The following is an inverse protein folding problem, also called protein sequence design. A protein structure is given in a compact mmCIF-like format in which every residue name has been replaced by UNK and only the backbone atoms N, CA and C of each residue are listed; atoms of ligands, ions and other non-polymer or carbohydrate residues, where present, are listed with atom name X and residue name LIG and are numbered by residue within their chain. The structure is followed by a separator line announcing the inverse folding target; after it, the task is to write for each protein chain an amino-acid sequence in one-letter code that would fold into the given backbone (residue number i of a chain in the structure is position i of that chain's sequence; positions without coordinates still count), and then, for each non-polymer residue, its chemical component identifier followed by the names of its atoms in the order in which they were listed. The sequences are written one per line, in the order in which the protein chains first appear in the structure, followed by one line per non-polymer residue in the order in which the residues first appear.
data_IF_885479521410
#
_entry.id   IF_885479521410
#
_cell.length_a   1.000
_cell.length_b   1.000
_cell.length_c   1.000
_cell.angle_alpha   90.00
_cell.angle_beta   90.00
_cell.angle_gamma   90.00
#
_symmetry.space_group_name_H-M   'P 1'
#
loop_
_entity.id
_entity.type
_entity.pdbx_description
1 polymer ?
#
# COMPACT_ATOMS: atom_id res chain seq x y z
N UNK A 1 -3.14 -11.00 -7.35
CA UNK A 1 -1.61 -10.36 -6.71
C UNK A 1 -0.54 -11.42 -7.71
N UNK A 2 -1.24 -12.72 -7.18
CA UNK A 2 0.38 -13.65 -8.09
C UNK A 2 0.22 -13.51 -9.29
N UNK A 3 -1.20 -13.49 -10.15
CA UNK A 3 -1.46 -13.50 -11.53
C UNK A 3 -0.34 -11.88 -12.03
N UNK A 4 -0.51 -10.77 -10.88
CA UNK A 4 0.01 -9.45 -11.44
C UNK A 4 1.49 -9.91 -11.76
N UNK A 5 1.82 -10.40 -10.00
CA UNK A 5 3.18 -10.62 -10.16
C UNK A 5 3.96 -11.57 -11.38
N UNK A 6 3.16 -12.36 -11.97
CA UNK A 6 3.51 -12.81 -12.77
C UNK A 6 3.81 -12.51 -14.46
N UNK A 7 2.87 -11.45 -14.55
CA UNK A 7 3.09 -10.55 -15.54
C UNK A 7 4.05 -9.85 -15.65
N UNK A 8 4.58 -9.12 -14.20
CA UNK A 8 5.01 -8.20 -13.52
C UNK A 8 6.89 -8.60 -14.20
N UNK A 9 6.78 -9.91 -14.13
CA UNK A 9 8.19 -10.82 -14.41
C UNK A 9 8.22 -11.01 -16.00
N UNK A 10 7.15 -11.48 -16.84
CA UNK A 10 7.53 -11.41 -18.21
C UNK A 10 7.20 -10.43 -18.88
N UNK A 11 6.77 -9.41 -18.39
CA UNK A 11 7.02 -8.40 -19.29
C UNK A 11 8.30 -7.43 -19.48
N UNK A 12 9.28 -7.70 -17.94
CA UNK A 12 10.51 -7.47 -17.98
C UNK A 12 11.07 -7.93 -19.06
N UNK A 13 10.96 -9.13 -19.67
CA UNK A 13 11.50 -9.43 -20.29
C UNK A 13 11.51 -9.33 -22.25
N UNK A 14 9.94 -8.48 -22.19
CA UNK A 14 8.76 -8.09 -23.24
C UNK A 14 9.91 -6.85 -23.53
N UNK A 15 9.78 -5.89 -22.94
CA UNK A 15 10.24 -4.34 -22.62
C UNK A 15 11.37 -3.84 -23.03
N UNK A 16 12.43 -3.35 -23.77
CA UNK A 16 13.93 -3.45 -23.88
C UNK A 16 14.27 -2.22 -23.17
N UNK A 17 14.94 -2.12 -23.17
CA UNK A 17 15.52 -0.84 -22.57
C UNK A 17 16.76 -0.12 -23.38
N UNK A 18 17.33 0.94 -23.39
CA UNK A 18 16.49 1.88 -23.56
C UNK A 18 14.64 2.73 -23.66
N UNK A 19 14.07 3.01 -22.98
CA UNK A 19 12.65 2.95 -23.66
C UNK A 19 12.45 3.46 -24.85
N UNK A 20 11.63 2.89 -25.33
CA UNK A 20 11.30 3.71 -26.29
C UNK A 20 10.46 5.11 -26.69
N UNK A 21 10.90 6.15 -27.03
CA UNK A 21 10.59 7.22 -27.03
C UNK A 21 9.54 7.11 -27.59
N UNK A 22 8.51 8.19 -27.38
CA UNK A 22 7.22 8.32 -27.99
C UNK A 22 6.98 8.36 -29.37
N UNK A 23 7.66 8.36 -30.55
CA UNK A 23 7.96 8.28 -31.89
C UNK A 23 7.16 7.55 -32.59
N UNK A 24 5.85 7.77 -32.87
CA UNK A 24 4.90 7.19 -33.70
C UNK A 24 5.36 6.31 -35.16
N UNK A 25 5.15 5.03 -34.95
CA UNK A 25 5.71 3.69 -35.84
C UNK A 25 5.62 4.59 -37.13
N UNK A 26 7.24 4.50 -37.42
CA UNK A 26 7.40 4.49 -38.62
C UNK A 26 9.23 3.37 -38.64
N UNK A 27 8.31 2.50 -39.33
CA UNK A 27 9.82 2.10 -40.42
C UNK A 27 10.98 2.24 -40.22
N UNK A 28 11.82 1.24 -39.57
CA UNK A 28 13.25 0.64 -40.07
C UNK A 28 13.92 1.64 -39.74
N UNK A 29 14.79 2.05 -38.80
CA UNK A 29 16.28 1.90 -38.50
C UNK A 29 16.42 1.97 -37.06
N UNK A 30 17.61 0.61 -36.94
CA UNK A 30 18.49 0.59 -35.58
C UNK A 30 19.74 1.67 -35.56
N UNK A 31 18.97 3.49 -35.38
CA UNK A 31 20.03 4.43 -35.13
C UNK A 31 19.64 4.13 -33.33
N UNK A 32 21.09 4.09 -32.98
CA UNK A 32 21.61 3.89 -31.69
C UNK A 32 21.98 5.13 -32.13
N UNK A 33 20.92 6.32 -31.09
CA UNK A 33 21.10 7.43 -31.03
C UNK A 33 22.01 7.07 -29.70
N UNK A 34 23.09 7.97 -29.08
CA UNK A 34 23.84 7.83 -27.62
C UNK A 34 23.50 8.41 -27.06
N UNK A 35 22.30 7.95 -26.72
CA UNK A 35 21.32 8.25 -25.10
C UNK A 35 21.61 6.66 -24.49
N UNK A 36 22.29 6.96 -23.71
CA UNK A 36 22.49 6.11 -22.10
C UNK A 36 22.40 4.87 -22.02
N UNK A 37 23.68 4.40 -22.18
CA UNK A 37 23.44 2.48 -21.33
C UNK A 37 23.72 3.34 -19.85
N UNK A 38 23.31 4.70 -19.50
CA UNK A 38 23.11 4.95 -18.04
C UNK A 38 21.33 4.64 -17.45
N UNK A 39 21.15 5.02 -18.43
CA UNK A 39 19.31 5.20 -17.90
C UNK A 39 18.75 3.74 -17.86
N UNK A 40 19.72 2.48 -17.94
CA UNK A 40 19.03 0.89 -17.90
C UNK A 40 20.06 0.89 -16.42
N UNK A 41 21.10 1.17 -15.93
CA UNK A 41 21.68 0.65 -14.56
C UNK A 41 20.89 0.90 -13.46
N UNK A 42 20.88 -0.12 -12.74
CA UNK A 42 20.10 0.30 -10.98
C UNK A 42 20.62 0.99 -10.52
N UNK A 43 20.16 1.87 -9.53
CA UNK A 43 20.33 2.80 -9.16
C UNK A 43 19.93 2.06 -7.74
N UNK A 44 20.85 1.69 -6.99
CA UNK A 44 20.78 0.95 -5.70
C UNK A 44 20.40 1.65 -4.27
N UNK A 45 20.83 2.90 -4.32
CA UNK A 45 20.37 3.92 -2.83
C UNK A 45 20.41 5.17 -3.79
N UNK A 46 19.11 5.75 -3.86
CA UNK A 46 18.49 7.23 -4.08
C UNK A 46 17.56 7.50 -3.05
N UNK A 47 18.13 8.96 -1.91
CA UNK A 47 17.43 9.61 -1.13
C UNK A 47 16.99 10.64 -1.56
N UNK A 48 15.83 10.62 -2.08
CA UNK A 48 15.27 11.61 -2.61
C UNK A 48 13.85 11.67 -1.48
N UNK A 49 13.01 13.38 -2.26
CA UNK A 49 12.02 13.24 -1.06
C UNK A 49 11.02 12.81 -1.97
N UNK A 50 10.59 12.08 -2.57
CA UNK A 50 9.99 10.68 -2.88
C UNK A 50 10.12 9.65 -2.39
N UNK A 51 11.57 9.12 -1.51
CA UNK A 51 11.37 8.25 -0.70
C UNK A 51 10.89 8.64 0.65
N UNK A 52 10.50 9.97 0.97
CA UNK A 52 9.68 9.94 2.42
C UNK A 52 8.27 9.22 1.80
N UNK A 53 7.82 8.86 0.58
CA UNK A 53 6.16 8.11 0.88
C UNK A 53 6.77 6.68 0.66
N UNK A 54 7.94 6.21 0.54
CA UNK A 54 8.27 5.04 0.91
C UNK A 54 7.94 3.82 1.98
N UNK A 55 8.16 4.64 3.25
CA UNK A 55 8.34 3.57 4.48
C UNK A 55 6.13 3.67 4.82
N UNK A 56 5.72 4.94 4.52
CA UNK A 56 4.38 4.74 5.05
C UNK A 56 3.52 3.99 3.80
N UNK A 57 4.03 4.04 2.48
CA UNK A 57 3.51 2.93 1.61
C UNK A 57 3.38 1.27 2.29
N UNK A 58 5.01 1.00 2.45
CA UNK A 58 4.89 0.18 3.29
C UNK A 58 4.54 -0.31 4.62
N UNK A 59 4.96 0.19 4.99
CA UNK A 59 3.42 0.31 6.39
C UNK A 59 2.47 0.00 5.80
N UNK A 60 1.35 0.35 4.67
CA UNK A 60 0.11 0.40 4.74
C UNK A 60 0.33 -0.48 4.46
N UNK A 61 1.32 -1.12 2.97
CA UNK A 61 0.94 -2.86 2.31
C UNK A 61 0.87 -3.61 2.98
N UNK A 62 1.40 -3.90 4.23
CA UNK A 62 0.81 -5.00 5.88
C UNK A 62 0.28 -4.64 6.54
N UNK A 63 -0.61 -3.56 6.30
CA UNK A 63 -1.98 -3.48 7.11
C UNK A 63 -2.89 -4.49 6.98
N UNK A 64 -2.89 -5.68 8.03
CA UNK A 64 -3.68 -6.85 7.97
C UNK A 64 -4.63 -6.79 9.02
N UNK A 65 -3.79 -5.77 10.33
CA UNK A 65 -4.52 -6.45 11.93
C UNK A 65 -6.29 -6.23 11.47
N UNK A 66 -6.98 -5.39 10.93
CA UNK A 66 -8.18 -5.76 10.93
C UNK A 66 -8.77 -6.82 10.81
N UNK A 67 -8.50 -7.54 9.53
CA UNK A 67 -9.06 -8.63 9.16
C UNK A 67 -8.78 -9.70 10.08
N UNK A 68 -7.93 -9.64 11.45
CA UNK A 68 -7.67 -10.60 12.21
C UNK A 68 -8.46 -11.20 13.05
N UNK A 69 -9.51 -10.48 13.40
CA UNK A 69 -10.05 -10.46 14.50
C UNK A 69 -11.41 -11.48 13.58
N UNK A 70 -12.17 -11.17 12.59
CA UNK A 70 -12.63 -11.94 11.66
C UNK A 70 -12.73 -13.36 11.68
N UNK A 71 -11.00 -13.27 11.01
CA UNK A 71 -10.57 -14.70 10.19
C UNK A 71 -10.26 -15.75 11.58
N UNK A 72 -9.73 -14.67 12.81
CA UNK A 72 -10.06 -15.74 14.12
C UNK A 72 -11.35 -16.31 14.30
N UNK A 73 -12.24 -15.61 14.50
CA UNK A 73 -13.65 -16.40 14.49
C UNK A 73 -13.78 -17.43 13.95
N UNK A 74 -13.62 -17.21 12.38
CA UNK A 74 -13.77 -18.36 11.08
C UNK A 74 -12.79 -19.41 11.15
N UNK A 75 -11.96 -19.49 12.01
CA UNK A 75 -10.68 -20.81 12.04
C UNK A 75 -11.04 -21.71 12.73
N UNK A 76 -11.52 -22.78 11.47
CA UNK A 76 -11.13 -24.05 12.97
C UNK A 76 -11.19 -24.14 14.08
N UNK A 77 -11.58 -24.28 15.17
CA UNK A 77 -11.39 -24.20 16.28
C UNK A 77 -9.34 -23.54 16.49
N UNK A 78 -10.22 -22.28 17.14
CA UNK A 78 -9.07 -21.32 17.24
C UNK A 78 -8.16 -21.32 18.55
N UNK A 79 -6.90 -21.29 17.96
CA UNK A 79 -5.84 -21.41 19.09
C UNK A 79 -4.93 -19.87 18.88
N UNK A 80 -4.45 -19.23 19.47
CA UNK A 80 -3.01 -18.46 19.12
C UNK A 80 -2.00 -18.91 18.49
N UNK A 81 -1.52 -19.95 18.95
CA UNK A 81 -0.58 -20.90 17.80
C UNK A 81 -1.02 -20.47 16.49
N UNK A 82 -2.19 -21.21 15.91
CA UNK A 82 -2.59 -21.29 14.60
C UNK A 82 -3.04 -20.58 14.36
N UNK A 83 -3.55 -19.10 15.02
CA UNK A 83 -3.53 -17.69 14.09
C UNK A 83 -2.47 -16.94 14.01
N UNK A 84 -1.15 -17.34 14.75
CA UNK A 84 0.23 -16.84 14.41
C UNK A 84 0.31 -17.68 13.31
N UNK A 85 0.44 -18.87 13.21
CA UNK A 85 0.79 -19.76 12.06
C UNK A 85 0.40 -18.89 10.82
N UNK A 86 -0.70 -18.48 11.09
CA UNK A 86 -1.37 -18.36 9.69
C UNK A 86 -1.21 -16.85 9.30
N UNK A 87 -1.25 -16.44 10.35
CA UNK A 87 -0.19 -14.84 10.29
C UNK A 87 0.71 -14.96 9.35
N UNK A 88 2.24 -15.97 10.16
CA UNK A 88 3.58 -15.33 9.59
C UNK A 88 3.26 -16.38 8.33
N UNK A 89 2.69 -16.89 7.85
CA UNK A 89 2.32 -17.30 6.24
C UNK A 89 1.87 -16.95 5.22
N UNK A 90 0.98 -15.94 5.94
CA UNK A 90 0.59 -15.05 4.84
C UNK A 90 1.23 -13.63 4.81
N UNK A 91 1.64 -13.24 5.65
CA UNK A 91 2.68 -12.07 5.92
C UNK A 91 4.09 -12.85 4.98
N UNK A 92 4.78 -13.57 5.31
CA UNK A 92 5.50 -14.11 4.29
C UNK A 92 5.71 -14.22 2.46
N UNK A 93 4.32 -15.04 2.65
CA UNK A 93 3.91 -15.07 0.91
C UNK A 93 3.46 -13.78 0.40
N UNK A 94 2.93 -12.87 1.59
CA UNK A 94 2.75 -11.28 0.40
C UNK A 94 4.08 -10.91 0.93
N UNK A 95 4.92 -10.65 1.27
CA UNK A 95 6.61 -10.28 1.21
C UNK A 95 7.38 -10.53 -0.01
N UNK A 96 6.90 -11.96 -0.29
CA UNK A 96 7.50 -12.32 -1.57
C UNK A 96 7.32 -12.20 -2.68
N UNK A 97 5.77 -11.87 -2.62
CA UNK A 97 5.59 -11.05 -3.59
C UNK A 97 5.47 -9.83 -3.83
N UNK A 98 5.30 -9.22 -3.09
CA UNK A 98 5.91 -7.18 -3.46
C UNK A 98 6.90 -7.48 -4.35
N UNK A 99 7.83 -8.00 -2.78
CA UNK A 99 9.26 -8.27 -3.40
C UNK A 99 10.03 -8.67 -4.79
N UNK A 100 9.23 -9.46 -5.15
CA UNK A 100 9.19 -9.77 -6.61
C UNK A 100 8.53 -9.08 -7.57
N UNK A 101 7.70 -8.43 -7.32
CA UNK A 101 6.51 -8.06 -8.06
C UNK A 101 7.55 -5.90 -7.97
N UNK A 102 8.28 -6.00 -6.80
CA UNK A 102 8.45 -4.11 -7.06
C UNK A 102 10.35 -4.52 -7.33
N UNK A 103 10.64 -5.64 -7.70
CA UNK A 103 12.39 -6.02 -7.90
C UNK A 103 11.99 -5.77 -9.55
N UNK A 104 10.93 -6.70 -10.47
CA UNK A 104 10.72 -6.31 -11.59
C UNK A 104 10.22 -5.36 -12.26
N UNK A 105 9.17 -5.28 -11.80
CA UNK A 105 8.65 -3.30 -11.64
C UNK A 105 9.89 -2.56 -11.96
N UNK A 106 10.42 -2.50 -10.89
CA UNK A 106 11.66 -0.76 -11.01
C UNK A 106 12.49 -1.47 -11.98
N UNK A 107 13.26 -2.95 -12.32
CA UNK A 107 13.96 -3.51 -13.04
C UNK A 107 13.30 -2.82 -14.73
N UNK A 108 12.05 -2.64 -15.10
CA UNK A 108 11.54 -2.90 -16.49
C UNK A 108 11.61 -1.50 -16.46
N UNK A 109 11.60 -0.42 -15.42
CA UNK A 109 11.42 1.31 -16.48
C UNK A 109 12.63 1.64 -15.43
N UNK A 110 13.09 1.37 -14.73
CA UNK A 110 14.56 2.04 -13.61
C UNK A 110 14.42 3.58 -13.15
N UNK A 111 14.62 4.83 -13.73
CA UNK A 111 14.42 5.72 -12.98
C UNK A 111 13.01 6.73 -13.64
N UNK A 112 12.33 5.82 -14.63
CA UNK A 112 11.05 6.27 -15.08
C UNK A 112 9.89 5.79 -14.41
N UNK A 113 10.32 4.72 -13.38
CA UNK A 113 9.19 4.20 -12.86
C UNK A 113 8.17 5.01 -11.98
N UNK A 114 6.92 5.09 -12.98
CA UNK A 114 5.54 5.82 -12.23
C UNK A 114 5.14 5.30 -11.31
N UNK A 115 4.05 6.28 -10.40
CA UNK A 115 3.66 6.21 -9.14
C UNK A 115 2.71 4.91 -9.52
N UNK A 116 1.56 4.62 -10.59
CA UNK A 116 1.31 3.44 -10.57
C UNK A 116 1.89 2.59 -11.74
N UNK A 117 2.12 1.24 -11.45
CA UNK A 117 3.20 0.70 -12.11
C UNK A 117 1.97 0.47 -13.76
N UNK A 118 0.58 -0.13 -13.24
CA UNK A 118 0.35 -0.84 -14.14
C UNK A 118 0.18 1.01 -15.72
N UNK A 119 0.11 2.01 -15.12
CA UNK A 119 -0.32 3.37 -15.89
C UNK A 119 1.35 3.34 -16.56
N UNK A 120 2.47 3.20 -16.47
CA UNK A 120 3.47 2.91 -16.97
C UNK A 120 3.74 1.58 -18.03
N UNK A 121 3.08 0.14 -17.70
CA UNK A 121 2.75 -1.03 -18.65
C UNK A 121 1.80 -0.39 -19.79
N UNK A 122 1.05 0.95 -19.42
CA UNK A 122 -0.36 1.13 -20.35
C UNK A 122 0.60 1.82 -21.17
N UNK A 123 1.12 2.84 -20.98
CA UNK A 123 2.53 4.03 -21.65
C UNK A 123 3.16 3.39 -22.67
N UNK A 124 3.50 2.09 -22.39
CA UNK A 124 4.68 1.67 -23.43
C UNK A 124 3.80 0.28 -24.07
N UNK A 125 3.44 -0.04 -23.78
CA UNK A 125 2.06 -1.09 -24.15
C UNK A 125 1.09 -1.44 -24.50
N UNK A 126 1.01 0.02 -25.51
CA UNK A 126 -0.82 0.30 -25.51
C UNK A 126 -1.73 -0.81 -26.27
N UNK A 127 -2.88 -1.14 -25.37
CA UNK A 127 -3.40 -2.22 -26.10
C UNK A 127 -2.97 -3.56 -25.66
N UNK A 128 -2.02 -4.17 -24.72
CA UNK A 128 -1.56 -5.24 -24.80
C UNK A 128 -2.69 -6.12 -23.60
N UNK A 129 -2.99 -7.19 -24.22
CA UNK A 129 -4.44 -7.96 -23.72
C UNK A 129 -4.54 -8.20 -22.43
N UNK A 130 -3.16 -8.79 -22.25
CA UNK A 130 -2.14 -9.28 -21.13
C UNK A 130 -2.24 -8.17 -19.70
N UNK A 131 -1.96 -6.73 -20.52
CA UNK A 131 -1.93 -6.12 -19.44
C UNK A 131 -3.28 -5.72 -19.09
N UNK A 132 -4.33 -5.43 -20.12
CA UNK A 132 -5.45 -4.99 -20.09
C UNK A 132 -6.31 -6.21 -18.98
N UNK A 133 -5.83 -7.65 -18.57
CA UNK A 133 -6.64 -8.85 -18.03
C UNK A 133 -6.11 -8.80 -16.91
N UNK A 134 -4.81 -7.88 -16.66
CA UNK A 134 -4.21 -7.61 -15.24
C UNK A 134 -5.01 -6.45 -14.85
N UNK A 135 -5.17 -5.33 -15.12
CA UNK A 135 -6.31 -4.46 -15.04
C UNK A 135 -7.74 -4.98 -14.62
N UNK A 136 -8.61 -5.56 -15.16
CA UNK A 136 -10.00 -6.03 -14.89
C UNK A 136 -10.07 -6.27 -13.48
N UNK A 137 -8.78 -7.73 -13.77
CA UNK A 137 -8.79 -8.49 -12.42
C UNK A 137 -8.32 -8.08 -11.37
N UNK A 138 -7.65 -6.95 -11.55
CA UNK A 138 -7.26 -5.59 -10.22
C UNK A 138 -8.49 -4.98 -9.92
N UNK A 139 -9.34 -4.64 -10.76
CA UNK A 139 -10.37 -3.70 -10.35
C UNK A 139 -11.79 -4.89 -9.80
N UNK A 140 -12.03 -5.55 -10.70
CA UNK A 140 -13.01 -7.07 -10.17
C UNK A 140 -12.41 -7.19 -8.48
N UNK A 141 -11.16 -7.40 -8.34
CA UNK A 141 -10.35 -7.68 -6.71
C UNK A 141 -11.20 -7.06 -6.04
N UNK A 142 -10.60 -5.42 -6.38
CA UNK A 142 -10.99 -4.36 -5.22
C UNK A 142 -12.62 -4.09 -5.17
N UNK A 143 -13.31 -3.97 -6.28
CA UNK A 143 -14.75 -4.30 -5.67
C UNK A 143 -14.92 -4.74 -4.96
N UNK A 144 -14.79 -5.89 -4.96
CA UNK A 144 -15.08 -7.09 -3.91
C UNK A 144 -14.79 -7.06 -2.83
N UNK A 145 -13.65 -6.30 -2.61
CA UNK A 145 -13.40 -6.10 -1.12
C UNK A 145 -13.83 -4.89 -0.67
N UNK A 146 -14.52 -3.57 -1.34
CA UNK A 146 -15.32 -2.81 -0.79
C UNK A 146 -16.36 -2.82 0.53
N UNK A 147 -17.52 -3.94 -0.02
CA UNK A 147 -17.73 -4.27 0.95
C UNK A 147 -17.54 -4.45 2.18
N UNK A 148 -16.55 -5.93 2.10
CA UNK A 148 -15.51 -6.21 2.83
C UNK A 148 -15.26 -5.10 4.24
N UNK A 149 -14.55 -4.23 3.64
CA UNK A 149 -13.93 -3.24 4.25
C UNK A 149 -15.18 -2.24 4.99
N UNK A 150 -16.15 -1.73 4.43
CA UNK A 150 -16.72 -1.19 4.73
C UNK A 150 -17.78 -1.40 5.87
N UNK A 151 -18.45 -2.75 5.87
CA UNK A 151 -18.85 -3.32 6.67
C UNK A 151 -18.55 -3.01 7.87
N UNK A 152 -17.03 -3.18 8.61
CA UNK A 152 -16.25 -2.74 10.07
C UNK A 152 -16.28 -1.02 10.09
N UNK A 153 -16.02 -0.41 8.77
CA UNK A 153 -16.18 0.77 8.89
C UNK A 153 -17.29 1.94 9.50
N UNK A 154 -18.39 0.99 8.64
CA UNK A 154 -19.34 1.62 9.29
C UNK A 154 -19.66 1.08 10.49
N UNK A 155 -19.85 0.04 10.70
CA UNK A 155 -19.69 -0.82 12.62
C UNK A 155 -19.10 0.24 13.34
N UNK A 156 -18.05 0.18 13.18
CA UNK A 156 -17.19 1.31 14.02
C UNK A 156 -17.11 3.06 14.21
N UNK A 157 -18.07 3.59 12.57
CA UNK A 157 -18.35 4.65 12.58
C UNK A 157 -19.91 4.97 13.69
N UNK A 158 -20.97 4.06 13.48
CA UNK A 158 -22.22 4.14 14.22
C UNK A 158 -21.88 3.87 15.69
N UNK A 159 -21.06 3.01 16.14
CA UNK A 159 -20.35 2.69 17.46
C UNK A 159 -20.07 4.22 17.98
N UNK A 160 -18.68 4.28 17.35
CA UNK A 160 -18.56 6.29 17.85
C UNK A 160 -19.45 7.33 17.64
N UNK A 161 -19.94 7.81 17.18
CA UNK A 161 -20.98 8.77 16.66
C UNK A 161 -22.31 8.53 17.81
N UNK A 162 -23.19 6.98 17.66
CA UNK A 162 -24.32 7.04 18.22
C UNK A 162 -24.32 6.65 18.79
N UNK A 163 -23.37 5.51 19.64
CA UNK A 163 -23.46 4.69 20.64
C UNK A 163 -23.97 3.22 20.29
N UNK A 164 -23.99 2.56 21.19
CA UNK A 164 -24.40 1.08 21.52
C UNK A 164 -26.48 0.92 21.28
N UNK A 165 -26.60 1.96 20.54
CA UNK A 165 -28.18 1.83 19.82
C UNK A 165 -28.59 0.81 18.98
N UNK A 166 -29.78 0.04 19.18
CA UNK A 166 -30.50 -0.65 18.46
C UNK A 166 -30.22 -0.46 17.02
N UNK A 167 -30.30 -1.41 16.15
CA UNK A 167 -30.55 -1.36 15.15
C UNK A 167 -31.41 -0.67 13.84
N UNK A 168 -31.47 0.58 13.32
CA UNK A 168 -31.66 1.56 12.52
C UNK A 168 -31.94 1.32 10.94
N UNK A 169 -32.82 1.52 10.21
CA UNK A 169 -32.19 1.21 9.05
C UNK A 169 -31.82 3.09 8.75
N UNK A 170 -32.22 3.72 9.03
CA UNK A 170 -31.52 5.35 8.35
C UNK A 170 -30.41 5.66 9.00
N UNK A 171 -30.26 5.54 10.23
CA UNK A 171 -28.49 5.34 10.63
C UNK A 171 -27.76 4.91 9.90
N UNK A 172 -28.28 3.71 9.68
CA UNK A 172 -27.11 2.30 8.57
C UNK A 172 -27.56 3.42 7.34
N UNK A 173 -28.16 3.51 6.60
CA UNK A 173 -28.37 4.12 5.05
C UNK A 173 -27.34 5.33 5.35
N UNK A 174 -27.95 6.45 6.02
CA UNK A 174 -26.91 7.98 6.64
C UNK A 174 -25.64 7.53 6.30
N UNK A 175 -25.30 6.65 7.44
CA UNK A 175 -23.67 6.52 7.99
C UNK A 175 -23.01 6.04 6.62
N UNK A 176 -23.52 5.35 5.36
CA UNK A 176 -23.18 4.73 4.50
C UNK A 176 -22.98 5.76 3.40
N UNK A 177 -23.84 6.39 3.44
CA UNK A 177 -23.95 7.51 2.24
C UNK A 177 -23.27 8.40 2.63
N UNK A 178 -22.85 9.23 4.05
CA UNK A 178 -21.83 9.62 4.34
C UNK A 178 -20.47 8.70 4.06
N UNK A 179 -20.10 8.15 4.52
CA UNK A 179 -18.74 7.67 4.60
C UNK A 179 -18.80 7.08 2.65
N UNK A 180 -19.01 6.73 1.64
CA UNK A 180 -19.51 6.75 1.04
C UNK A 180 -18.91 8.21 0.22
N UNK A 181 -19.35 9.03 0.29
CA UNK A 181 -19.46 10.71 -0.08
C UNK A 181 -18.10 11.06 0.38
N UNK A 182 -17.57 11.07 1.31
CA UNK A 182 -16.08 11.26 1.70
C UNK A 182 -15.02 10.21 0.97
N UNK A 183 -14.91 9.06 0.92
CA UNK A 183 -14.25 8.55 0.18
C UNK A 183 -14.13 9.19 -1.18
N UNK A 184 -15.48 9.31 -2.33
CA UNK A 184 -16.00 9.83 -3.34
C UNK A 184 -15.52 11.13 -3.85
N UNK A 185 -15.82 12.31 -2.86
CA UNK A 185 -14.78 13.74 -3.02
C UNK A 185 -13.12 13.20 -2.71
N UNK A 186 -12.85 12.07 -1.97
CA UNK A 186 -11.52 12.43 -2.16
C UNK A 186 -10.72 11.79 -3.43
N UNK A 187 -11.78 10.60 -3.53
CA UNK A 187 -11.01 10.47 -5.34
C UNK A 187 -11.03 11.14 -6.18
N UNK A 188 -12.03 12.30 -6.31
CA UNK A 188 -12.84 13.13 -7.49
C UNK A 188 -11.01 14.63 -6.67
N UNK A 189 -10.54 14.75 -5.32
CA UNK A 189 -9.52 16.10 -5.24
C UNK A 189 -8.59 15.21 -5.27
N UNK A 190 -8.24 13.93 -5.05
CA UNK A 190 -6.66 13.74 -4.88
C UNK A 190 -6.64 12.79 -6.08
N UNK A 191 -5.96 13.15 -7.64
CA UNK A 191 -5.68 12.22 -8.57
C UNK A 191 -4.68 11.22 -8.70
N UNK A 192 -3.16 11.84 -7.18
CA UNK A 192 -2.46 11.19 -7.17
C UNK A 192 -2.64 9.72 -5.67
N UNK A 193 -2.58 8.88 -6.26
CA UNK A 193 -2.95 7.73 -5.51
C UNK A 193 -1.92 7.45 -4.32
N UNK A 194 -0.47 8.16 -4.55
CA UNK A 194 0.67 7.99 -3.68
C UNK A 194 0.52 9.09 -2.58
N UNK A 195 -0.08 10.08 -2.89
CA UNK A 195 -0.64 10.86 -1.84
C UNK A 195 -1.49 10.74 -0.81
N UNK A 196 -2.11 9.60 -1.22
CA UNK A 196 -3.47 8.98 -0.19
C UNK A 196 -2.88 8.07 0.79
N UNK A 197 -2.13 6.90 -0.26
CA UNK A 197 -1.02 6.17 0.52
C UNK A 197 -0.10 6.73 1.55
N UNK A 198 0.53 7.70 1.45
CA UNK A 198 1.29 7.92 1.81
C UNK A 198 0.77 8.83 3.38
N UNK A 199 -0.17 9.79 2.95
CA UNK A 199 -1.08 10.43 4.06
C UNK A 199 -1.42 9.13 5.52
N UNK A 200 -2.19 8.22 4.84
CA UNK A 200 -2.90 6.85 5.17
C UNK A 200 -1.79 6.50 6.23
N UNK A 201 -0.63 5.88 5.18
CA UNK A 201 0.02 5.09 6.05
C UNK A 201 0.94 6.00 7.02
N UNK A 202 1.23 6.87 6.75
CA UNK A 202 2.33 7.89 7.73
C UNK A 202 1.25 8.11 8.95
N UNK A 203 -0.04 8.36 8.87
CA UNK A 203 -1.06 8.46 9.96
C UNK A 203 -1.28 7.22 10.49
N UNK A 204 -2.38 6.84 9.79
CA UNK A 204 -3.36 5.44 10.24
C UNK A 204 -2.78 4.16 10.51
N UNK A 205 -1.60 3.50 9.78
CA UNK A 205 -0.63 2.74 9.61
C UNK A 205 0.39 2.14 10.64
N UNK A 206 1.30 4.27 10.73
CA UNK A 206 2.22 4.51 11.99
C UNK A 206 1.70 4.26 12.82
N UNK A 207 0.64 4.46 13.46
CA UNK A 207 -0.18 4.38 14.39
C UNK A 207 -0.38 2.71 14.78
N UNK A 208 -1.05 2.28 13.94
CA UNK A 208 -1.58 0.91 13.96
C UNK A 208 -0.85 -0.43 14.32
N UNK A 209 0.17 0.22 13.40
CA UNK A 209 1.51 -0.93 13.52
C UNK A 209 2.49 -0.87 14.43
N UNK A 210 3.09 0.31 14.76
CA UNK A 210 4.36 0.77 15.55
C UNK A 210 3.48 1.52 17.15
N UNK A 211 2.56 2.24 17.13
CA UNK A 211 2.15 3.14 18.24
C UNK A 211 1.91 2.21 19.31
N UNK A 212 0.33 2.02 18.69
CA UNK A 212 -1.00 0.86 19.93
C UNK A 212 -0.12 -0.17 20.35
N UNK A 213 -0.01 -1.82 19.52
CA UNK A 213 0.89 -2.34 19.91
C UNK A 213 1.85 -1.76 20.98
N UNK A 214 2.53 -0.83 20.44
CA UNK A 214 3.71 -0.77 22.01
C UNK A 214 3.13 -0.04 23.33
N UNK A 215 1.81 0.88 23.14
CA UNK A 215 1.60 1.48 24.07
C UNK A 215 0.09 0.47 24.90
N UNK A 216 -0.16 -0.83 24.53
CA UNK A 216 -0.74 -1.32 24.50
C UNK A 216 -0.24 -2.50 25.30
N UNK A 217 0.85 -2.65 24.72
CA UNK A 217 2.17 -3.47 25.68
C UNK A 217 2.44 -2.80 27.17
N UNK A 218 2.97 -1.70 26.69
CA UNK A 218 3.66 -0.96 27.91
C UNK A 218 2.62 -0.55 29.47
N UNK A 219 1.39 -0.22 29.17
CA UNK A 219 -0.23 -0.25 29.82
C UNK A 219 -0.16 -1.77 30.43
N UNK A 220 0.07 -2.66 29.51
CA UNK A 220 -1.05 -4.11 30.43
C UNK A 220 0.44 -4.98 31.00
N UNK A 221 1.73 -4.49 30.58
CA UNK A 221 3.15 -5.19 31.62
C UNK A 221 3.30 -4.72 32.32
N UNK A 222 3.12 -5.70 33.41
CA UNK A 222 4.11 -5.28 35.04
C UNK A 222 5.31 -5.32 35.20
N UNK A 223 5.74 -5.48 33.85
CA UNK A 223 7.08 -6.03 34.08
C UNK A 223 8.18 -4.50 34.43
N UNK A 224 9.34 -5.03 35.49
CA UNK A 224 10.43 -4.31 35.74
C UNK A 224 10.15 -2.95 34.58
N UNK A 225 10.58 -1.63 34.69
CA UNK A 225 11.03 -0.90 33.67
C UNK A 225 12.41 -0.25 33.08
N UNK A 226 13.12 -1.86 32.84
CA UNK A 226 14.30 -2.25 32.75
C UNK A 226 14.23 -3.82 31.62
N UNK A 227 13.06 -4.33 31.52
CA UNK A 227 13.22 -5.67 31.00
C UNK A 227 13.49 -5.11 29.93
N UNK A 228 13.92 -6.44 28.49
CA UNK A 228 14.37 -6.09 27.30
C UNK A 228 13.09 -5.82 26.30
N UNK A 229 11.92 -6.23 26.99
CA UNK A 229 10.59 -6.29 26.14
C UNK A 229 10.24 -4.88 26.16
N UNK A 230 10.33 -4.40 27.77
CA UNK A 230 9.65 -2.94 27.94
C UNK A 230 10.87 -2.39 26.78
N UNK A 231 11.85 -1.78 26.28
CA UNK A 231 12.55 -1.19 26.30
C UNK A 231 12.39 -1.27 24.77
N UNK A 232 12.13 -2.65 24.17
CA UNK A 232 11.62 -3.17 22.90
C UNK A 232 10.27 -1.72 22.44
N UNK A 233 9.41 -2.38 23.36
CA UNK A 233 7.93 -1.60 23.38
C UNK A 233 7.94 0.15 22.82
N UNK A 234 8.74 0.69 24.12
CA UNK A 234 8.80 2.03 23.95
C UNK A 234 9.80 2.45 22.77
N UNK A 235 10.26 2.08 22.43
CA UNK A 235 11.76 2.30 21.10
C UNK A 235 10.18 2.14 19.91
N UNK A 236 9.40 1.05 19.86
CA UNK A 236 8.34 0.88 18.64
C UNK A 236 7.42 2.03 18.39
N UNK A 237 7.26 2.42 19.93
CA UNK A 237 5.75 3.92 19.94
C UNK A 237 7.21 4.92 19.37
N UNK A 238 8.29 5.16 19.99
CA UNK A 238 9.34 6.19 19.65
C UNK A 238 9.50 6.49 17.86
N UNK A 239 9.80 5.27 17.28
CA UNK A 239 9.79 4.92 16.25
C UNK A 239 8.52 5.19 15.33
N UNK A 240 7.50 4.69 15.98
CA UNK A 240 6.01 4.97 14.93
C UNK A 240 5.69 6.41 15.35
N UNK A 241 5.75 7.49 16.31
CA UNK A 241 5.91 8.40 15.96
C UNK A 241 6.76 9.50 15.50
N UNK A 242 7.98 9.00 15.47
CA UNK A 242 9.01 10.10 14.24
C UNK A 242 8.75 9.38 13.17
N UNK A 243 8.77 8.47 12.98
CA UNK A 243 8.81 7.98 11.41
C UNK A 243 7.04 8.54 10.86
N UNK A 244 5.98 8.65 11.62
CA UNK A 244 4.89 8.88 11.03
C UNK A 244 4.85 10.71 10.69
N UNK A 245 5.80 11.30 11.71
CA UNK A 245 5.63 12.53 11.94
C UNK A 245 6.53 13.11 10.87
N UNK A 246 7.35 12.97 11.00
CA UNK A 246 8.44 12.95 9.80
C UNK A 246 8.48 12.95 8.17
N UNK A 247 7.55 11.74 8.17
CA UNK A 247 7.29 11.09 6.87
C UNK A 247 5.86 12.06 6.49
N UNK A 248 5.02 12.44 7.59
CA UNK A 248 3.75 13.23 6.92
C UNK A 248 4.24 14.54 7.03
N UNK A 249 5.53 15.03 7.66
CA UNK A 249 5.89 16.14 7.65
C UNK A 249 6.75 16.88 6.00
N UNK A 250 7.23 15.69 5.82
CA UNK A 250 8.03 16.04 4.28
C UNK A 250 6.76 15.48 3.23
N UNK A 251 5.94 14.89 3.23
CA UNK A 251 4.76 14.91 2.19
C UNK A 251 3.99 15.97 2.06
N UNK A 252 3.91 16.62 3.16
CA UNK A 252 2.73 18.16 3.05
C UNK A 252 4.02 19.01 2.51
N UNK A 253 5.47 19.21 3.15
CA UNK A 253 6.14 20.43 2.64
C UNK A 253 6.14 19.66 0.75
N UNK A 254 6.15 18.72 0.59
CA UNK A 254 6.47 18.30 -0.86
C UNK A 254 5.20 18.88 -1.67
N UNK A 255 3.87 19.12 -1.15
CA UNK A 255 2.74 19.72 -2.11
C UNK A 255 3.02 21.11 -1.65
N UNK A 256 3.58 21.89 -0.56
CA UNK A 256 3.60 23.46 -0.57
C UNK A 256 4.51 23.65 -1.95
N UNK A 257 5.40 22.78 -1.82
CA UNK A 257 6.42 23.02 -2.84
C UNK A 257 6.03 23.19 -4.22
N UNK A 258 5.06 22.13 -4.65
CA UNK A 258 5.04 21.83 -5.94
C UNK A 258 3.38 22.62 -6.15
N UNK A 259 3.34 23.90 -5.00
CA UNK A 259 1.55 24.49 -5.71
C UNK A 259 2.54 26.09 -6.28
#
# INVERSE_FOLDING_TARGET
MLYFTAVVVVKKYVIPCPLPNNITVSSVSCQVSNSSTADCTAQLFVLSRKSAYAIPTMAFSFLCHTAVLPIYCELDRPTKARMQRVTNISISLSFTLYLVSALFGYLTFYAQVDTELLHGYDRYLPRDVVVITVRLAILLSVVLTVPLIHFPARKAAILLLFGSRPFSWWIHSLTTVCILGVVLSLAVFVPDIRNVFGVVGSTTSSCLLFVFPGLFYLKISTQRFRSLDYIGAAFLVVFGVVVGALSLTLIILTWVQSS
#
